data_IF_713607701054
#
_entry.id   IF_713607701054
#
_cell.length_a   1.000
_cell.length_b   1.000
_cell.length_c   1.000
_cell.angle_alpha   90.00
_cell.angle_beta   90.00
_cell.angle_gamma   90.00
#
_symmetry.space_group_name_H-M   'P 1'
#
loop_
_entity.id
_entity.type
_entity.pdbx_description
1 polymer ?
#
# COMPACT_ATOMS: atom_id res chain seq x y z
N UNK A 1 -10.97 8.52 4.43
CA UNK A 1 -12.37 7.34 4.13
C UNK A 1 -12.93 6.18 4.81
N UNK A 2 -12.06 5.34 4.71
CA UNK A 2 -12.17 4.12 5.38
C UNK A 2 -12.22 3.94 7.31
N UNK A 3 -11.39 5.47 7.58
CA UNK A 3 -11.42 5.92 9.16
C UNK A 3 -12.59 5.97 9.32
N UNK A 4 -12.71 6.84 8.35
CA UNK A 4 -14.45 7.23 8.85
C UNK A 4 -15.98 6.11 8.06
N UNK A 5 -15.32 5.01 7.98
CA UNK A 5 -16.44 4.12 7.42
C UNK A 5 -17.17 4.15 6.38
N UNK A 6 -16.94 5.39 5.47
CA UNK A 6 -17.07 5.42 4.07
C UNK A 6 -16.16 4.65 2.94
N UNK A 7 -16.97 4.38 1.94
CA UNK A 7 -16.51 3.91 0.74
C UNK A 7 -15.18 4.64 -0.01
N UNK A 8 -14.79 4.03 -0.96
CA UNK A 8 -13.25 4.58 -1.39
C UNK A 8 -13.68 4.02 -2.71
N UNK A 9 -13.53 5.05 -3.19
CA UNK A 9 -13.37 4.87 -5.11
C UNK A 9 -12.05 4.44 -5.46
N UNK A 10 -11.84 3.27 -5.89
CA UNK A 10 -10.56 2.80 -6.89
C UNK A 10 -10.82 2.65 -8.52
N UNK A 11 -9.59 2.99 -8.93
CA UNK A 11 -9.74 2.83 -10.37
C UNK A 11 -8.24 2.31 -10.77
N UNK A 12 -7.97 0.86 -11.58
CA UNK A 12 -6.90 0.46 -11.92
C UNK A 12 -6.05 1.60 -12.81
N UNK A 13 -4.66 1.47 -12.86
CA UNK A 13 -3.77 2.00 -13.91
C UNK A 13 -2.92 0.86 -14.08
N UNK A 14 -2.89 0.22 -15.09
CA UNK A 14 -2.48 -0.87 -16.31
C UNK A 14 -1.02 -0.53 -16.50
N UNK A 15 -0.40 0.96 -17.13
CA UNK A 15 0.28 1.65 -17.91
C UNK A 15 1.14 2.93 -17.82
N UNK A 16 2.18 3.25 -18.16
CA UNK A 16 2.62 3.90 -17.58
C UNK A 16 1.72 5.08 -18.15
N UNK A 17 1.11 5.91 -17.88
CA UNK A 17 0.33 7.40 -18.31
C UNK A 17 0.00 8.13 -17.12
N UNK A 18 1.10 9.28 -16.83
CA UNK A 18 1.11 10.26 -15.81
C UNK A 18 -0.20 10.51 -16.10
N UNK A 19 -0.54 11.54 -16.58
CA UNK A 19 -1.81 12.37 -17.54
C UNK A 19 -3.31 11.69 -16.56
N UNK A 20 -3.44 10.32 -16.39
CA UNK A 20 -4.13 9.63 -16.03
C UNK A 20 -4.79 10.11 -14.31
N UNK A 21 -3.08 10.25 -13.43
CA UNK A 21 -2.86 10.61 -12.36
C UNK A 21 -4.28 11.65 -11.61
N UNK A 22 -3.75 13.32 -13.10
CA UNK A 22 -4.93 14.10 -12.53
C UNK A 22 -6.34 13.66 -13.16
N UNK A 23 -6.46 12.72 -14.32
CA UNK A 23 -7.79 12.82 -14.53
C UNK A 23 -8.58 11.99 -13.42
N UNK A 24 -8.21 10.81 -13.09
CA UNK A 24 -8.57 10.31 -11.38
C UNK A 24 -8.80 11.05 -10.79
N UNK A 25 -7.81 12.14 -10.35
CA UNK A 25 -8.25 13.02 -9.37
C UNK A 25 -9.38 13.66 -9.61
N UNK A 26 -9.28 14.52 -10.56
CA UNK A 26 -10.62 15.46 -10.87
C UNK A 26 -11.54 14.67 -11.28
N UNK A 27 -12.01 13.35 -11.65
CA UNK A 27 -13.32 12.54 -11.51
C UNK A 27 -13.57 12.27 -9.96
N UNK A 28 -13.23 12.81 -8.99
CA UNK A 28 -13.55 12.33 -7.98
C UNK A 28 -12.63 10.74 -7.70
N UNK A 29 -12.07 10.03 -8.49
CA UNK A 29 -12.08 8.40 -7.19
C UNK A 29 -10.67 8.73 -6.45
N UNK A 30 -10.99 8.28 -5.26
CA UNK A 30 -9.82 8.19 -4.02
C UNK A 30 -8.52 7.71 -4.07
N UNK A 31 -8.43 6.67 -4.87
CA UNK A 31 -7.01 5.68 -4.88
C UNK A 31 -7.29 4.98 -6.08
N UNK A 32 -5.68 5.12 -6.63
CA UNK A 32 -4.86 4.61 -8.02
C UNK A 32 -4.90 2.99 -7.31
N UNK A 33 -4.99 2.47 -8.01
CA UNK A 33 -4.45 0.53 -8.12
C UNK A 33 -4.08 0.62 -8.94
N UNK A 34 -2.14 0.36 -8.82
CA UNK A 34 -1.10 0.48 -9.32
C UNK A 34 -0.68 -0.94 -9.33
N UNK A 35 -0.65 -1.49 -10.38
CA UNK A 35 -0.75 -3.37 -10.29
C UNK A 35 0.59 -3.40 -11.14
N UNK A 36 1.61 -4.22 -10.61
CA UNK A 36 2.90 -4.54 -10.63
C UNK A 36 3.10 -5.96 -10.69
N UNK A 37 2.35 -6.43 -10.38
CA UNK A 37 2.25 -7.95 -10.43
C UNK A 37 2.33 -8.58 -11.67
N UNK A 38 0.82 -8.03 -12.55
CA UNK A 38 0.62 -8.67 -13.84
C UNK A 38 0.70 -7.50 -15.25
N UNK A 39 1.91 -6.37 -14.53
CA UNK A 39 1.65 -4.99 -15.65
C UNK A 39 3.27 -5.14 -14.95
N UNK A 40 3.77 -4.54 -16.13
CA UNK A 40 5.50 -4.09 -16.34
C UNK A 40 5.52 -2.52 -16.17
N UNK A 41 6.10 -2.35 -14.96
CA UNK A 41 6.53 -1.28 -14.61
C UNK A 41 7.84 -1.33 -14.28
N UNK A 42 8.59 -0.16 -14.26
CA UNK A 42 10.04 -0.26 -14.21
C UNK A 42 10.17 1.06 -12.21
N UNK A 43 10.89 0.51 -11.87
CA UNK A 43 10.85 1.65 -11.04
C UNK A 43 10.68 2.82 -10.81
N UNK A 44 11.45 3.71 -11.80
CA UNK A 44 11.42 5.27 -12.31
C UNK A 44 9.70 5.56 -12.40
N UNK A 45 8.99 4.59 -13.63
CA UNK A 45 7.97 5.04 -13.61
C UNK A 45 7.33 5.23 -12.30
N UNK A 46 7.25 3.96 -11.21
CA UNK A 46 6.29 3.84 -10.47
C UNK A 46 6.44 5.42 -9.51
N UNK A 47 7.46 5.44 -9.54
CA UNK A 47 8.58 6.92 -8.25
C UNK A 47 7.36 8.12 -8.98
N UNK A 48 7.75 8.28 -10.18
CA UNK A 48 6.90 9.24 -11.27
C UNK A 48 5.75 9.63 -10.53
N UNK A 49 5.15 8.30 -10.61
CA UNK A 49 3.48 8.36 -10.52
C UNK A 49 2.85 8.66 -9.35
N UNK A 50 3.68 8.11 -8.44
CA UNK A 50 3.52 8.16 -6.75
C UNK A 50 3.86 9.75 -6.74
N UNK A 51 5.14 10.23 -7.02
CA UNK A 51 5.17 11.83 -7.07
C UNK A 51 4.20 12.89 -7.62
N UNK A 52 3.72 12.05 -8.80
CA UNK A 52 2.39 12.75 -9.68
C UNK A 52 1.34 12.98 -8.79
N UNK A 53 0.55 11.54 -8.06
CA UNK A 53 -0.22 11.27 -7.06
C UNK A 53 -0.01 12.69 -5.92
N UNK A 54 0.92 12.97 -5.38
CA UNK A 54 0.92 13.71 -4.29
C UNK A 54 0.91 14.98 -4.90
N UNK A 55 1.44 15.01 -6.13
CA UNK A 55 0.91 16.92 -6.39
C UNK A 55 -0.72 16.86 -6.71
N UNK A 56 -1.61 15.62 -6.71
CA UNK A 56 -2.80 15.88 -7.25
C UNK A 56 -3.82 15.40 -5.87
N UNK A 57 -3.14 15.08 -4.80
CA UNK A 57 -4.15 14.97 -3.91
C UNK A 57 -4.61 13.42 -3.61
N UNK A 58 -4.39 12.92 -4.11
CA UNK A 58 -4.81 11.43 -4.98
C UNK A 58 -3.75 10.15 -3.94
N UNK A 59 -4.20 9.30 -3.40
CA UNK A 59 -3.82 8.07 -2.94
C UNK A 59 -3.58 6.71 -4.02
N UNK A 60 -2.41 6.47 -3.68
CA UNK A 60 -1.73 5.12 -4.39
C UNK A 60 -1.79 4.16 -3.77
N UNK A 61 -2.40 3.05 -3.84
CA UNK A 61 -2.17 1.53 -3.64
C UNK A 61 -1.73 0.60 -4.74
N UNK A 62 -0.59 0.29 -4.33
CA UNK A 62 0.50 -0.84 -5.18
C UNK A 62 0.49 -2.38 -4.51
N UNK A 63 0.10 -2.69 -6.07
CA UNK A 63 0.01 -4.57 -5.59
C UNK A 63 1.84 -4.90 -6.26
N UNK A 64 2.42 -5.16 -5.21
CA UNK A 64 3.54 -5.87 -5.81
C UNK A 64 4.26 -7.09 -6.60
N UNK A 65 5.28 -6.60 -7.30
CA UNK A 65 5.31 -8.22 -8.25
C UNK A 65 6.23 -9.11 -7.03
N UNK A 66 6.69 -8.65 -6.01
CA UNK A 66 7.27 -9.40 -5.12
C UNK A 66 7.06 -9.05 -3.38
N UNK A 67 7.82 -10.56 -2.59
CA UNK A 67 7.43 -10.03 -1.49
C UNK A 67 8.71 -10.04 -0.62
N UNK A 68 9.87 -8.90 -0.89
CA UNK A 68 11.48 -8.68 -0.74
C UNK A 68 10.70 -7.49 0.44
N UNK A 69 11.02 -7.09 1.28
CA UNK A 69 10.84 -6.70 2.85
C UNK A 69 11.64 -5.39 2.03
N UNK A 70 12.82 -5.22 1.40
CA UNK A 70 12.86 -4.01 0.64
C UNK A 70 12.08 -3.18 0.09
N UNK A 71 11.60 -3.80 -0.92
CA UNK A 71 10.89 -3.03 -1.99
C UNK A 71 9.73 -2.99 -1.35
N UNK A 72 9.33 -3.43 -0.50
CA UNK A 72 7.94 -3.47 -0.15
C UNK A 72 8.01 -2.12 0.86
N UNK A 73 8.33 -1.70 1.59
CA UNK A 73 8.98 -0.38 2.31
C UNK A 73 8.93 0.88 1.54
N UNK A 74 9.75 0.75 0.22
CA UNK A 74 10.38 1.34 -0.74
C UNK A 74 9.62 2.02 -1.67
N UNK A 75 8.16 1.49 -1.70
CA UNK A 75 7.09 1.74 -2.04
C UNK A 75 6.19 2.70 -1.35
N UNK A 76 6.50 2.69 0.00
CA UNK A 76 5.64 3.24 1.09
C UNK A 76 6.83 4.56 0.82
N UNK A 77 7.81 4.20 1.22
CA UNK A 77 9.07 5.82 0.93
C UNK A 77 8.81 6.23 0.09
N UNK A 78 8.55 5.81 -0.87
CA UNK A 78 8.85 6.80 -2.74
C UNK A 78 6.65 7.37 -2.86
N UNK A 79 6.05 7.07 -1.29
CA UNK A 79 4.88 8.02 -1.60
C UNK A 79 3.66 6.87 -1.64
N UNK A 80 3.56 5.73 -1.79
CA UNK A 80 2.58 5.02 -1.62
C UNK A 80 1.63 5.22 -0.51
N UNK A 81 0.45 4.90 -0.73
CA UNK A 81 -0.57 5.37 0.31
C UNK A 81 -1.24 4.05 1.67
N UNK A 82 -1.05 2.90 0.86
CA UNK A 82 -0.63 1.64 0.73
C UNK A 82 -0.64 0.33 -0.23
N UNK A 83 -0.22 -0.85 0.07
CA UNK A 83 -0.32 -1.74 -0.35
C UNK A 83 -1.28 -3.09 -0.29
N UNK A 84 -1.55 -3.79 -1.40
CA UNK A 84 -2.15 -4.82 -1.57
C UNK A 84 -1.49 -5.94 -2.00
N UNK A 85 -1.16 -7.03 -1.20
CA UNK A 85 -0.44 -8.30 -1.56
C UNK A 85 -1.40 -9.30 -1.65
N UNK A 86 -0.52 -9.83 -3.14
CA UNK A 86 -1.39 -11.40 -3.16
C UNK A 86 -0.68 -12.86 -3.00
N UNK A 87 -1.81 -13.17 -2.87
CA UNK A 87 -1.64 -14.65 -2.23
C UNK A 87 -0.44 -14.51 -0.53
N UNK A 88 -1.51 -14.68 0.10
CA UNK A 88 -1.56 -14.72 1.48
C UNK A 88 -2.48 -16.08 2.27
N UNK A 89 -1.59 -16.84 2.52
CA UNK A 89 -2.51 -17.84 2.92
C UNK A 89 -2.43 -18.49 4.19
N UNK A 90 -1.96 -17.58 5.51
CA UNK A 90 -1.62 -17.80 6.31
C UNK A 90 -1.17 -16.44 7.24
N UNK A 91 -1.53 -16.75 8.48
CA UNK A 91 -1.21 -15.77 9.45
C UNK A 91 0.39 -15.66 9.70
N UNK A 92 1.37 -16.40 10.02
CA UNK A 92 2.70 -15.99 9.38
C UNK A 92 3.25 -15.41 8.20
N UNK A 93 2.99 -15.65 6.83
CA UNK A 93 2.61 -14.63 5.86
C UNK A 93 2.43 -13.38 5.87
N UNK A 94 0.83 -13.52 6.73
CA UNK A 94 0.67 -11.72 7.22
C UNK A 94 1.13 -11.03 8.17
N UNK A 95 1.68 -11.42 9.15
CA UNK A 95 3.03 -10.89 10.33
C UNK A 95 4.18 -10.31 9.41
N UNK A 96 4.76 -11.62 8.72
CA UNK A 96 5.70 -11.08 8.06
C UNK A 96 5.25 -10.16 6.90
N UNK A 97 4.74 -9.58 6.31
CA UNK A 97 3.74 -8.15 5.95
C UNK A 97 3.89 -7.21 6.53
N UNK A 98 3.28 -7.26 7.84
CA UNK A 98 3.01 -5.99 8.77
C UNK A 98 4.67 -5.98 9.04
N UNK A 99 5.15 -7.18 9.56
CA UNK A 99 6.69 -6.59 10.01
C UNK A 99 7.65 -5.87 8.95
N UNK A 100 7.37 -6.22 7.59
CA UNK A 100 8.22 -5.19 6.38
C UNK A 100 7.36 -3.99 6.46
N UNK A 101 6.13 -3.71 6.74
CA UNK A 101 6.11 -2.62 6.16
C UNK A 101 5.47 -1.38 7.37
N UNK A 102 5.03 -1.55 8.71
CA UNK A 102 4.55 -1.13 9.45
C UNK A 102 6.20 -1.12 10.38
N UNK A 103 5.87 -0.04 11.29
CA UNK A 103 7.37 0.74 12.11
C UNK A 103 6.89 0.07 13.46
N UNK A 104 8.23 -0.30 14.38
CA UNK A 104 7.76 -0.67 15.92
C UNK A 104 6.65 0.35 16.22
N UNK A 105 6.20 -0.26 17.15
CA UNK A 105 5.75 -1.38 17.74
C UNK A 105 4.92 -2.16 16.99
N UNK A 106 4.63 -1.81 15.91
CA UNK A 106 3.08 -3.05 15.13
C UNK A 106 4.48 -3.42 14.26
N UNK A 107 5.51 -3.45 14.01
CA UNK A 107 6.14 -3.70 12.61
C UNK A 107 7.65 -3.87 12.86
N UNK A 108 8.71 -3.97 11.94
CA UNK A 108 10.20 -3.87 12.17
C UNK A 108 10.75 -3.23 10.91
N UNK A 109 10.01 -2.18 9.75
CA UNK A 109 10.32 -1.28 9.31
C UNK A 109 11.33 -0.58 9.45
N UNK A 110 12.73 -0.49 8.51
CA UNK A 110 14.12 0.49 8.38
C UNK A 110 13.40 1.73 8.81
N UNK A 111 13.42 2.76 9.05
CA UNK A 111 13.19 4.16 8.45
C UNK A 111 14.68 4.65 7.95
N UNK A 112 14.63 5.67 6.60
CA UNK A 112 15.25 6.04 5.83
C UNK A 112 14.99 7.76 6.06
N UNK A 113 13.71 8.31 6.65
CA UNK A 113 13.61 9.57 6.68
C UNK A 113 13.62 10.69 5.70
N UNK A 114 14.32 10.42 4.65
CA UNK A 114 14.00 11.19 3.19
C UNK A 114 13.65 11.07 2.27
N UNK A 115 12.60 9.96 2.37
CA UNK A 115 11.63 10.19 1.46
C UNK A 115 10.39 10.76 1.19
N UNK A 116 9.66 10.49 0.10
CA UNK A 116 8.43 11.33 0.03
C UNK A 116 7.11 11.23 1.30
N UNK A 117 7.61 10.14 1.75
CA UNK A 117 6.18 9.77 2.71
C UNK A 117 6.52 10.72 4.18
N UNK A 118 8.16 10.92 4.05
CA UNK A 118 8.31 12.50 5.65
C UNK A 118 8.76 13.70 5.07
N UNK A 119 8.02 14.01 3.28
CA UNK A 119 8.37 15.33 2.92
C UNK A 119 9.66 15.69 2.49
N UNK A 120 10.26 14.61 2.46
CA UNK A 120 12.16 14.87 2.01
C UNK A 120 13.16 15.43 3.01
N UNK A 121 12.30 15.21 4.71
CA UNK A 121 12.89 16.05 5.53
C UNK A 121 12.66 17.02 6.23
N UNK A 122 12.03 17.87 5.24
CA UNK A 122 11.22 19.31 5.21
C UNK A 122 10.60 19.92 6.41
N UNK A 123 9.55 18.54 6.40
CA UNK A 123 8.09 18.65 7.25
C UNK A 123 8.87 18.10 9.08
N UNK A 124 9.81 17.21 9.06
CA UNK A 124 10.68 17.08 10.31
C UNK A 124 11.65 18.70 10.75
N UNK A 125 11.32 19.39 9.94
CA UNK A 125 12.26 20.49 10.67
C UNK A 125 11.32 21.51 11.16
N UNK A 126 10.12 21.32 10.24
CA UNK A 126 9.04 22.59 10.74
C UNK A 126 8.09 22.18 12.36
N UNK A 127 7.94 20.98 12.63
CA UNK A 127 7.67 20.33 13.24
C UNK A 127 7.96 19.70 14.78
N UNK A 128 8.18 20.48 15.95
CA UNK A 128 8.81 20.09 17.10
C UNK A 128 7.67 18.70 17.65
N UNK A 129 8.78 18.06 18.17
CA UNK A 129 7.81 16.39 18.49
C UNK A 129 6.88 15.83 17.57
N UNK A 130 7.27 15.66 16.00
CA UNK A 130 6.88 15.31 14.70
C UNK A 130 7.03 13.55 15.14
N UNK A 131 5.64 12.86 15.65
CA UNK A 131 6.27 11.26 15.66
C UNK A 131 5.85 10.73 14.05
N UNK A 132 6.91 10.79 13.36
CA UNK A 132 6.59 10.38 12.28
C UNK A 132 6.22 8.67 12.26
N UNK A 133 6.83 8.37 12.43
CA UNK A 133 6.48 6.85 12.39
C UNK A 133 5.34 6.30 12.58
N UNK A 134 4.56 7.02 14.18
CA UNK A 134 3.30 6.84 14.78
C UNK A 134 2.24 7.14 13.54
N UNK A 135 2.81 8.42 12.93
CA UNK A 135 1.70 8.92 11.83
C UNK A 135 1.84 8.05 10.27
N UNK A 136 2.86 7.55 10.38
CA UNK A 136 2.82 6.78 8.68
C UNK A 136 1.80 5.06 9.20
N UNK A 137 2.05 4.83 10.68
CA UNK A 137 1.46 3.61 10.73
C UNK A 137 -0.17 3.67 10.63
N UNK A 138 -0.54 5.16 10.86
CA UNK A 138 -1.81 5.10 11.05
C UNK A 138 -2.22 5.59 9.45
N UNK A 139 -1.46 6.37 8.63
CA UNK A 139 -1.58 7.04 7.53
C UNK A 139 -1.76 5.87 6.32
N UNK A 140 -0.81 4.84 6.14
CA UNK A 140 -0.43 3.79 5.26
C UNK A 140 -1.64 2.27 5.48
N UNK A 141 -2.10 2.18 4.58
CA UNK A 141 -2.76 1.23 5.12
C UNK A 141 -2.20 -0.53 4.24
N UNK A 142 -2.41 -1.92 4.58
CA UNK A 142 -1.72 -3.30 3.89
C UNK A 142 -3.54 -3.73 3.94
N UNK A 143 -3.22 -4.21 2.88
CA UNK A 143 -5.02 -4.74 2.05
C UNK A 143 -3.49 -6.53 1.66
N UNK A 144 -4.78 -7.58 1.80
CA UNK A 144 -3.88 -8.80 1.84
C UNK A 144 -5.15 -9.33 0.94
N UNK A 145 -4.54 -10.13 -0.39
CA UNK A 145 -5.27 -10.67 -1.04
C UNK A 145 -5.31 -12.42 -0.75
N UNK A 146 -7.01 -12.47 -0.30
CA UNK A 146 -7.25 -14.12 -0.35
C UNK A 146 -7.89 -14.69 -1.17
N UNK A 147 -7.49 -15.38 -1.93
CA UNK A 147 -7.53 -15.84 -3.80
C UNK A 147 -6.54 -17.66 -3.54
N UNK A 148 -7.12 -18.09 -2.57
CA UNK A 148 -6.63 -19.49 -2.05
C UNK A 148 -7.79 -20.52 -1.66
N UNK A 149 -7.70 -21.57 -1.53
CA UNK A 149 -8.96 -22.18 -1.25
C UNK A 149 -8.22 -22.38 0.67
N UNK A 150 -6.50 -22.42 0.88
CA UNK A 150 -6.19 -22.51 2.07
C UNK A 150 -6.37 -20.76 2.56
N UNK A 151 -6.08 -19.65 2.21
CA UNK A 151 -6.31 -18.75 2.55
C UNK A 151 -8.14 -18.38 3.48
N UNK A 152 -9.01 -19.39 1.93
CA UNK A 152 -10.57 -18.81 3.00
C UNK A 152 -10.81 -19.37 4.18
N UNK A 153 -10.21 -20.87 4.38
CA UNK A 153 -9.85 -21.93 5.54
C UNK A 153 -9.05 -20.62 6.86
N UNK A 154 -8.50 -20.05 6.61
CA UNK A 154 -7.42 -19.19 7.27
C UNK A 154 -7.87 -17.82 7.66
N UNK A 155 -8.97 -17.41 6.43
CA UNK A 155 -9.58 -15.81 6.49
C UNK A 155 -9.82 -15.23 7.81
N UNK A 156 -10.29 -16.00 9.06
CA UNK A 156 -10.39 -15.13 10.21
C UNK A 156 -9.32 -15.18 11.11
N UNK A 157 -8.27 -15.53 10.97
CA UNK A 157 -7.16 -16.20 11.34
C UNK A 157 -6.26 -14.56 11.14
N UNK A 158 -6.48 -14.66 9.65
CA UNK A 158 -5.49 -13.69 8.52
C UNK A 158 -5.79 -12.60 9.11
N UNK A 159 -7.44 -12.04 9.34
CA UNK A 159 -8.11 -10.85 9.81
C UNK A 159 -7.70 -10.10 10.76
N UNK A 160 -7.57 -11.04 11.90
CA UNK A 160 -7.02 -10.86 13.37
C UNK A 160 -5.45 -10.44 13.51
N UNK A 161 -4.74 -10.60 12.76
CA UNK A 161 -3.78 -10.02 12.67
C UNK A 161 -3.40 -8.43 12.31
N UNK A 162 -3.06 -8.25 13.58
CA UNK A 162 -2.79 -6.64 13.72
C UNK A 162 -2.35 -5.78 12.75
N UNK A 163 -2.16 -4.79 12.12
CA UNK A 163 -1.67 -4.26 10.86
C UNK A 163 -1.98 -4.45 9.50
N UNK A 164 -2.59 -5.77 9.65
CA UNK A 164 -4.12 -5.73 8.17
C UNK A 164 -4.77 -4.86 8.15
N UNK A 165 -5.34 -4.18 7.71
CA UNK A 165 -6.48 -2.85 7.32
C UNK A 165 -7.66 -3.44 6.51
N UNK A 166 -7.52 -4.31 5.36
CA UNK A 166 -8.73 -4.91 4.79
C UNK A 166 -7.95 -6.15 4.01
N UNK A 167 -9.21 -7.22 3.92
CA UNK A 167 -9.14 -8.20 3.05
C UNK A 167 -9.70 -7.54 1.57
N UNK A 168 -8.86 -8.52 0.31
CA UNK A 168 -9.05 -8.18 -1.32
C UNK A 168 -9.46 -10.00 -1.36
N UNK A 169 -10.86 -9.74 -1.89
CA UNK A 169 -11.15 -11.32 -2.94
C UNK A 169 -10.72 -11.58 -3.89
N UNK A 170 -9.58 -12.18 -4.47
CA UNK A 170 -9.15 -12.44 -5.47
C UNK A 170 -9.87 -13.87 -6.47
N UNK A 171 -11.13 -13.09 -6.50
CA UNK A 171 -11.82 -14.22 -7.31
C UNK A 171 -11.41 -14.96 -8.56
N UNK A 172 -10.44 -13.95 -9.01
CA UNK A 172 -10.17 -14.85 -10.42
C UNK A 172 -9.27 -16.02 -9.71
N UNK A 173 -7.99 -16.12 -9.43
CA UNK A 173 -7.27 -16.90 -8.44
C UNK A 173 -7.95 -17.98 -8.26
N UNK A 174 -9.06 -17.79 -7.35
CA UNK A 174 -9.68 -18.60 -6.24
C UNK A 174 -10.78 -19.24 -6.99
N UNK A 175 -11.33 -19.02 -8.29
CA UNK A 175 -12.25 -19.77 -9.21
C UNK A 175 -11.23 -20.77 -9.99
N UNK A 176 -9.88 -20.42 -9.94
CA UNK A 176 -9.14 -21.56 -10.87
C UNK A 176 -8.95 -22.56 -10.39
N UNK A 177 -8.82 -22.63 -8.67
CA UNK A 177 -8.51 -23.50 -7.45
C UNK A 177 -8.75 -24.82 -6.95
#
# INVERSE_FOLDING_TARGET
KWKNQQPAKFCALQHYLPSFVKHAAAFGYDCIWLDLEHRAFDDREVQSLLTMSHLHDIDVMVRPSTLEKSKLYRYLEDGAAGLMIPLVSDTEKAQNLVNAVKFPPLGDRGIDGAGLDCGFMVDFQEQENFDYTNLVNQETFLVVQIETPTAVKNIEEIASVRGIDALFIGIGDLGLR
#
